data_IF_360673209968
#
_entry.id   IF_360673209968
#
_cell.length_a   1.000
_cell.length_b   1.000
_cell.length_c   1.000
_cell.angle_alpha   90.00
_cell.angle_beta   90.00
_cell.angle_gamma   90.00
#
_symmetry.space_group_name_H-M   'P 1'
#
loop_
_entity.id
_entity.type
_entity.pdbx_description
1 polymer ?
#
# COMPACT_ATOMS: atom_id res chain seq x y z
N UNK A 1 -20.49 -1.17 20.03
CA UNK A 1 -19.65 -1.32 18.55
C UNK A 1 -18.18 -0.93 18.81
N UNK A 2 -17.51 -1.84 18.01
CA UNK A 2 -16.05 -1.77 18.04
C UNK A 2 -15.45 -1.11 17.34
N UNK A 3 -14.51 0.12 17.63
CA UNK A 3 -14.33 1.52 16.95
C UNK A 3 -13.47 0.51 15.39
N UNK A 4 -13.74 1.25 14.32
CA UNK A 4 -13.04 0.49 13.37
C UNK A 4 -11.70 1.01 12.99
N UNK A 5 -11.06 0.04 12.79
CA UNK A 5 -9.43 0.18 12.33
C UNK A 5 -9.36 1.27 11.29
N UNK A 6 -8.67 2.58 11.63
CA UNK A 6 -7.91 3.21 10.71
C UNK A 6 -6.89 2.92 9.74
N UNK A 7 -6.37 1.46 10.35
CA UNK A 7 -4.86 0.99 9.42
C UNK A 7 -5.55 0.47 8.24
N UNK A 8 -4.83 -0.36 7.64
CA UNK A 8 -4.68 -1.63 6.83
C UNK A 8 -4.63 -3.01 7.51
N UNK A 9 -4.61 -3.84 7.09
CA UNK A 9 -4.48 -5.14 7.83
C UNK A 9 -3.02 -4.99 8.33
N UNK A 10 -3.10 -5.05 9.49
CA UNK A 10 -1.42 -5.58 10.47
C UNK A 10 -0.20 -6.57 9.78
N UNK A 11 0.52 -6.44 9.98
CA UNK A 11 1.54 -7.64 10.10
C UNK A 11 0.90 -9.03 10.17
N UNK A 12 0.60 -9.14 12.08
CA UNK A 12 0.07 -10.05 12.02
C UNK A 12 -1.38 -11.29 11.17
N UNK A 13 -1.92 -9.64 10.98
CA UNK A 13 -3.40 -10.37 10.49
C UNK A 13 -3.05 -10.96 8.54
N UNK A 14 -2.14 -10.09 8.00
CA UNK A 14 -1.49 -10.73 6.92
C UNK A 14 -0.83 -12.12 6.93
N UNK A 15 -0.48 -12.27 8.19
CA UNK A 15 0.49 -13.85 8.00
C UNK A 15 -0.53 -14.82 8.33
N UNK A 16 -1.51 -14.20 8.79
CA UNK A 16 -2.93 -15.17 8.82
C UNK A 16 -3.88 -15.45 8.08
N UNK A 17 -3.44 -14.67 6.70
CA UNK A 17 -4.41 -14.75 5.45
C UNK A 17 -4.62 -15.93 4.87
N UNK A 18 -6.19 -16.77 4.98
CA UNK A 18 -6.44 -17.56 4.21
C UNK A 18 -7.58 -17.54 2.92
N UNK A 19 -7.30 -18.62 1.86
CA UNK A 19 -8.46 -18.14 0.87
C UNK A 19 -9.47 -19.35 1.45
N UNK A 20 -10.45 -18.78 1.14
CA UNK A 20 -12.08 -19.37 1.59
C UNK A 20 -12.77 -19.90 0.25
N UNK A 21 -12.93 -19.14 -0.85
CA UNK A 21 -13.13 -19.28 -1.52
C UNK A 21 -12.10 -18.37 -3.03
N UNK A 22 -12.54 -19.42 -3.89
CA UNK A 22 -11.51 -18.74 -5.41
C UNK A 22 -12.00 -19.33 -6.80
N UNK A 23 -11.85 -18.37 -7.59
CA UNK A 23 -12.46 -18.16 -8.88
C UNK A 23 -11.50 -17.26 -10.09
N UNK A 24 -11.27 -17.65 -11.07
CA UNK A 24 -11.12 -16.50 -12.07
C UNK A 24 -11.98 -16.98 -13.11
N UNK A 25 -12.43 -15.46 -13.92
CA UNK A 25 -12.74 -15.62 -14.87
C UNK A 25 -11.65 -15.39 -16.09
N UNK A 26 -12.00 -15.64 -17.40
CA UNK A 26 -11.10 -15.30 -18.88
C UNK A 26 -11.77 -13.92 -19.47
N UNK A 27 -10.83 -12.86 -19.27
CA UNK A 27 -11.26 -11.75 -20.15
C UNK A 27 -10.95 -12.00 -21.56
N UNK A 28 -11.21 -12.08 -22.14
CA UNK A 28 -10.59 -11.69 -24.19
C UNK A 28 -11.40 -10.45 -24.58
N UNK A 29 -10.07 -10.23 -24.80
CA UNK A 29 -10.73 -8.46 -25.61
C UNK A 29 -10.65 -8.43 -26.73
N UNK A 30 -10.56 -9.74 -27.39
CA UNK A 30 -10.64 -10.32 -29.04
C UNK A 30 -11.76 -10.63 -29.57
N UNK A 31 -12.62 -10.74 -28.40
CA UNK A 31 -14.23 -11.86 -28.71
C UNK A 31 -15.11 -10.60 -28.84
N UNK A 32 -16.11 -11.35 -29.57
CA UNK A 32 -17.48 -10.16 -30.17
C UNK A 32 -17.69 -10.05 -28.70
N UNK A 33 -18.80 -8.30 -28.70
CA UNK A 33 -19.47 -7.95 -28.02
C UNK A 33 -20.12 -8.65 -26.61
N UNK A 34 -20.31 -10.00 -27.08
CA UNK A 34 -21.35 -10.80 -26.11
C UNK A 34 -20.86 -11.72 -25.75
N UNK A 35 -19.11 -12.15 -26.15
CA UNK A 35 -18.75 -13.43 -25.42
C UNK A 35 -17.30 -12.85 -25.31
N UNK A 36 -17.15 -11.58 -24.90
CA UNK A 36 -15.52 -11.29 -24.15
C UNK A 36 -15.05 -11.51 -22.87
N UNK A 37 -16.13 -12.31 -21.84
CA UNK A 37 -15.65 -13.33 -20.63
C UNK A 37 -15.95 -14.80 -21.18
N UNK A 38 -14.88 -15.58 -20.24
CA UNK A 38 -14.90 -17.07 -20.37
C UNK A 38 -15.24 -17.17 -19.21
N UNK A 39 -16.86 -17.77 -18.81
CA UNK A 39 -16.71 -18.41 -17.36
C UNK A 39 -16.26 -19.47 -16.34
N UNK A 40 -15.21 -19.86 -15.77
CA UNK A 40 -14.71 -21.16 -15.29
C UNK A 40 -16.24 -21.49 -14.13
N UNK A 41 -15.99 -22.52 -13.94
CA UNK A 41 -16.87 -23.00 -12.90
C UNK A 41 -16.24 -23.77 -11.74
N UNK A 42 -15.04 -23.79 -11.87
CA UNK A 42 -14.15 -24.35 -10.87
C UNK A 42 -13.13 -24.22 -10.68
N UNK A 43 -11.61 -24.08 -10.06
CA UNK A 43 -10.36 -23.64 -10.14
C UNK A 43 -9.83 -24.41 -8.87
N UNK A 44 -8.99 -25.67 -9.14
CA UNK A 44 -8.39 -26.12 -8.57
C UNK A 44 -6.32 -25.79 -8.43
N UNK A 45 -6.52 -25.14 -7.19
CA UNK A 45 -4.81 -24.58 -6.73
C UNK A 45 -3.96 -25.92 -6.25
N UNK A 46 -3.02 -25.65 -6.33
CA UNK A 46 -1.92 -26.09 -5.47
C UNK A 46 -1.46 -25.71 -4.49
N UNK A 47 -0.73 -26.47 -4.00
CA UNK A 47 0.21 -25.38 -2.24
C UNK A 47 0.86 -24.12 -2.79
N UNK A 48 1.84 -24.44 -4.15
CA UNK A 48 2.47 -23.46 -4.39
C UNK A 48 1.65 -22.46 -5.07
N UNK A 49 0.75 -22.36 -5.58
CA UNK A 49 0.00 -21.12 -6.39
C UNK A 49 -1.22 -20.92 -5.39
N UNK A 50 -1.51 -21.52 -4.31
CA UNK A 50 -2.25 -20.94 -3.20
C UNK A 50 -1.57 -19.94 -2.27
N UNK A 51 -0.01 -20.59 -1.72
CA UNK A 51 0.87 -19.27 -1.72
C UNK A 51 1.36 -17.97 -2.76
N UNK A 52 1.17 -18.60 -3.35
CA UNK A 52 1.45 -17.05 -4.54
C UNK A 52 0.38 -16.23 -4.55
N UNK A 53 -1.17 -16.72 -4.62
CA UNK A 53 -1.90 -15.69 -4.44
C UNK A 53 -2.41 -15.20 -3.29
N UNK A 54 -1.89 -16.10 -1.99
CA UNK A 54 -2.07 -15.21 -0.99
C UNK A 54 -0.70 -14.13 -0.68
N UNK A 55 0.36 -14.50 -1.04
CA UNK A 55 1.32 -13.65 -1.54
C UNK A 55 1.09 -12.39 -1.96
N UNK A 56 0.00 -12.44 -3.27
CA UNK A 56 -0.23 -10.96 -3.61
C UNK A 56 -1.31 -10.85 -3.20
N UNK A 57 -2.39 -11.61 -2.52
CA UNK A 57 -2.99 -10.70 -1.03
C UNK A 57 -2.43 -9.68 -0.05
N UNK A 58 -1.42 -10.30 0.38
CA UNK A 58 -0.81 -9.30 1.19
C UNK A 58 -0.22 -8.37 0.91
N UNK A 59 0.38 -8.61 -0.46
CA UNK A 59 0.78 -7.16 -1.50
C UNK A 59 -0.05 -6.06 -1.41
N UNK A 60 -1.32 -6.44 -2.07
CA UNK A 60 -2.78 -6.03 -2.27
C UNK A 60 -3.29 -5.13 -0.74
N UNK A 61 -2.98 -5.68 0.78
CA UNK A 61 -3.62 -4.88 1.75
C UNK A 61 -2.10 -4.03 2.09
N UNK A 62 -1.89 -3.23 0.96
CA UNK A 62 -1.35 -2.13 1.39
C UNK A 62 -2.17 -1.02 0.02
N UNK A 63 -2.53 0.53 -0.34
CA UNK A 63 -3.28 0.88 -0.58
C UNK A 63 -3.84 2.46 -0.62
N UNK A 64 -4.48 2.76 -1.73
CA UNK A 64 -5.15 3.68 -1.21
C UNK A 64 -6.67 3.32 -0.45
N UNK A 65 -6.74 4.05 0.08
CA UNK A 65 -8.21 3.84 1.30
C UNK A 65 -9.67 4.46 0.42
N UNK A 66 -10.51 4.10 0.33
CA UNK A 66 -11.74 4.46 -0.61
C UNK A 66 -13.05 3.93 0.66
N UNK A 67 -14.01 4.50 0.67
CA UNK A 67 -15.36 4.28 0.86
C UNK A 67 -16.23 4.39 -0.36
N UNK A 68 -17.37 3.45 -0.47
CA UNK A 68 -18.59 2.73 -1.22
C UNK A 68 -19.44 4.81 -1.29
N UNK A 69 -19.69 4.85 -2.50
CA UNK A 69 -20.95 6.41 -2.26
C UNK A 69 -22.06 5.49 -2.04
N UNK A 70 -22.80 6.33 -1.36
CA UNK A 70 -24.17 6.18 -1.05
C UNK A 70 -25.19 5.87 -1.87
N UNK A 71 -24.76 6.22 -3.01
CA UNK A 71 -25.79 5.72 -4.36
C UNK A 71 -24.97 4.72 -5.47
N UNK A 72 -24.24 4.20 -4.82
CA UNK A 72 -23.13 3.18 -6.17
C UNK A 72 -23.23 1.46 -5.13
N UNK A 73 -24.71 1.28 -5.17
CA UNK A 73 -25.18 -0.15 -4.18
C UNK A 73 -24.69 -1.51 -4.74
N UNK A 74 -24.16 -1.77 -6.26
CA UNK A 74 -24.15 -2.82 -6.78
C UNK A 74 -23.09 -4.07 -6.59
N UNK A 75 -22.09 -3.39 -6.55
CA UNK A 75 -20.68 -4.15 -5.94
C UNK A 75 -20.89 -4.79 -4.27
N UNK A 76 -20.83 -3.44 -3.46
CA UNK A 76 -21.24 -3.74 -1.90
C UNK A 76 -22.23 -4.95 -1.97
N UNK A 77 -23.16 -4.72 -2.10
CA UNK A 77 -24.12 -6.08 -1.72
C UNK A 77 -23.51 -7.37 -2.21
N UNK A 78 -23.59 -7.30 -3.35
CA UNK A 78 -22.98 -8.49 -4.27
C UNK A 78 -21.69 -9.10 -3.32
N UNK A 79 -20.69 -8.54 -3.16
CA UNK A 79 -19.82 -9.14 -1.93
C UNK A 79 -20.33 -9.23 -0.54
N UNK A 80 -20.93 -8.67 -0.07
CA UNK A 80 -21.98 -8.94 0.91
C UNK A 80 -22.14 -10.24 0.66
N UNK A 81 -23.10 -10.39 -0.18
CA UNK A 81 -23.78 -12.15 -0.60
C UNK A 81 -22.99 -13.01 -0.89
N UNK A 82 -21.37 -13.01 -1.47
CA UNK A 82 -20.43 -13.70 -1.50
C UNK A 82 -19.64 -14.20 -0.57
N UNK A 83 -20.25 -13.85 0.92
CA UNK A 83 -19.95 -13.75 1.89
C UNK A 83 -21.00 -15.22 3.05
N UNK A 84 -22.37 -14.67 3.02
CA UNK A 84 -23.80 -14.92 3.55
C UNK A 84 -24.24 -15.70 2.65
N UNK A 85 -24.20 -16.10 1.26
CA UNK A 85 -24.20 -17.38 0.39
C UNK A 85 -23.23 -17.98 -0.32
N UNK A 86 -22.26 -18.51 0.19
CA UNK A 86 -21.41 -19.84 -0.29
C UNK A 86 -21.81 -20.37 -1.70
N UNK A 87 -23.23 -21.22 -1.46
CA UNK A 87 -23.57 -21.87 -2.71
C UNK A 87 -23.38 -20.98 -3.69
N UNK A 88 -24.29 -19.26 -3.82
CA UNK A 88 -23.94 -18.45 -4.71
C UNK A 88 -22.65 -18.42 -5.31
N UNK A 89 -21.63 -18.56 -4.71
CA UNK A 89 -20.04 -17.78 -5.25
C UNK A 89 -20.18 -18.12 -6.62
N UNK A 90 -19.99 -18.93 -7.18
CA UNK A 90 -19.94 -18.77 -8.70
C UNK A 90 -21.06 -17.87 -9.33
N UNK A 91 -22.66 -18.24 -9.27
CA UNK A 91 -22.99 -16.72 -9.70
C UNK A 91 -22.82 -15.66 -9.52
N UNK A 92 -22.77 -15.44 -8.60
CA UNK A 92 -22.35 -13.98 -7.70
C UNK A 92 -20.76 -13.17 -8.42
N UNK A 93 -19.69 -14.59 -8.56
CA UNK A 93 -19.00 -13.94 -9.19
C UNK A 93 -18.55 -13.86 -10.58
N UNK A 94 -19.68 -14.64 -11.56
CA UNK A 94 -20.05 -14.53 -13.19
C UNK A 94 -20.65 -12.66 -12.93
N UNK A 95 -21.03 -12.32 -12.16
CA UNK A 95 -22.07 -11.53 -12.37
C UNK A 95 -20.75 -10.21 -11.60
N UNK A 96 -19.78 -10.10 -11.04
CA UNK A 96 -19.02 -9.43 -10.35
C UNK A 96 -18.16 -9.17 -11.47
N UNK A 97 -17.78 -9.75 -12.80
CA UNK A 97 -16.82 -10.03 -13.98
C UNK A 97 -17.31 -9.06 -15.02
N UNK A 98 -18.92 -9.79 -15.18
CA UNK A 98 -19.35 -9.27 -16.39
C UNK A 98 -19.65 -7.58 -15.78
N UNK A 99 -20.26 -7.26 -14.95
CA UNK A 99 -19.65 -5.71 -14.12
C UNK A 99 -18.64 -5.55 -14.41
N UNK A 100 -17.36 -5.78 -14.55
CA UNK A 100 -16.16 -5.85 -14.38
C UNK A 100 -15.80 -5.03 -16.12
N UNK A 101 -16.15 -6.09 -17.25
CA UNK A 101 -15.60 -6.34 -18.58
C UNK A 101 -16.83 -5.25 -19.17
N UNK A 102 -17.93 -5.38 -19.12
CA UNK A 102 -18.92 -4.55 -19.70
C UNK A 102 -18.93 -3.29 -19.63
N UNK A 103 -17.87 -2.34 -18.22
CA UNK A 103 -17.98 -0.93 -18.44
C UNK A 103 -16.26 -0.50 -19.06
N UNK A 104 -15.67 -1.38 -19.58
CA UNK A 104 -14.89 -1.45 -20.27
C UNK A 104 -15.15 -1.24 -22.24
N UNK A 105 -15.46 -0.03 -22.28
CA UNK A 105 -15.84 0.06 -24.03
C UNK A 105 -14.43 -0.14 -24.60
N UNK A 106 -14.16 -1.30 -24.93
CA UNK A 106 -13.34 -1.45 -26.03
C UNK A 106 -11.73 -1.22 -25.90
N UNK A 107 -11.52 -0.91 -24.73
CA UNK A 107 -9.74 -0.72 -24.34
C UNK A 107 -9.32 -1.78 -23.73
N UNK A 108 -10.27 -3.02 -22.95
CA UNK A 108 -9.79 -4.10 -21.94
C UNK A 108 -8.78 -4.73 -22.50
N UNK A 109 -7.37 -4.80 -22.27
CA UNK A 109 -6.62 -5.78 -22.20
C UNK A 109 -6.87 -7.54 -21.93
N UNK A 110 -6.97 -8.41 -22.36
CA UNK A 110 -6.82 -9.93 -22.51
C UNK A 110 -6.20 -10.05 -21.19
N UNK A 111 -7.04 -11.34 -20.45
CA UNK A 111 -6.45 -11.45 -19.07
C UNK A 111 -7.49 -12.47 -17.97
N UNK A 112 -7.29 -12.20 -16.71
CA UNK A 112 -8.21 -12.85 -15.70
C UNK A 112 -8.28 -12.12 -15.05
N UNK A 113 -9.85 -12.14 -14.72
CA UNK A 113 -10.14 -11.27 -13.24
C UNK A 113 -10.56 -12.73 -12.65
N UNK A 114 -10.17 -12.28 -10.84
CA UNK A 114 -9.97 -13.09 -9.97
C UNK A 114 -10.90 -12.94 -8.97
N UNK A 115 -11.90 -13.27 -8.39
CA UNK A 115 -12.82 -13.51 -7.47
C UNK A 115 -12.54 -14.04 -6.21
N UNK A 116 -11.81 -13.44 -4.63
CA UNK A 116 -11.99 -14.81 -3.99
C UNK A 116 -12.48 -14.28 -2.85
N UNK A 117 -12.78 -14.60 -1.73
CA UNK A 117 -13.19 -14.49 -0.41
C UNK A 117 -12.46 -15.11 0.46
N UNK A 118 -11.44 -14.49 1.52
CA UNK A 118 -10.24 -14.63 2.03
C UNK A 118 -11.10 -14.32 3.56
N UNK A 119 -10.34 -14.77 4.25
CA UNK A 119 -10.36 -14.57 5.93
C UNK A 119 -9.42 -14.35 6.60
N UNK A 120 -9.18 -13.90 7.80
CA UNK A 120 -8.07 -13.18 8.47
C UNK A 120 -8.60 -13.32 10.32
N UNK A 121 -7.79 -13.29 11.03
CA UNK A 121 -7.51 -13.62 12.23
C UNK A 121 -7.37 -12.16 12.97
N UNK A 122 -8.53 -11.46 13.39
CA UNK A 122 -8.50 -10.24 14.12
C UNK A 122 -8.50 -10.28 15.57
N UNK A 123 -9.19 -11.71 16.55
CA UNK A 123 -8.67 -12.19 17.62
C UNK A 123 -8.62 -13.51 17.86
N UNK A 124 -8.18 -13.99 19.30
CA UNK A 124 -8.00 -15.40 19.51
C UNK A 124 -9.30 -16.24 18.87
N UNK A 125 -9.70 -17.03 17.93
CA UNK A 125 -10.88 -17.73 17.32
C UNK A 125 -11.73 -16.37 16.62
N UNK A 126 -11.91 -15.21 16.68
CA UNK A 126 -12.10 -14.60 15.77
C UNK A 126 -11.83 -13.75 14.36
N UNK A 127 -12.42 -14.74 13.66
CA UNK A 127 -12.17 -14.97 11.91
C UNK A 127 -13.17 -14.09 11.39
N UNK A 128 -12.42 -13.04 10.39
CA UNK A 128 -13.51 -12.53 9.72
C UNK A 128 -13.27 -12.40 8.45
N UNK A 129 -14.17 -12.14 6.96
CA UNK A 129 -14.08 -12.65 5.84
C UNK A 129 -13.94 -10.95 4.72
N UNK A 130 -12.78 -11.27 3.75
CA UNK A 130 -12.68 -9.96 2.83
C UNK A 130 -13.13 -10.45 1.64
N UNK A 131 -13.52 -9.98 0.73
CA UNK A 131 -13.93 -9.93 -0.56
C UNK A 131 -12.63 -9.15 -1.40
N UNK A 132 -11.67 -10.57 -2.07
CA UNK A 132 -10.51 -9.91 -3.04
C UNK A 132 -10.94 -9.61 -4.12
N UNK A 133 -10.90 -9.25 -5.31
CA UNK A 133 -11.11 -8.79 -6.83
C UNK A 133 -9.19 -8.52 -7.86
N UNK A 134 -8.83 -9.08 -8.28
CA UNK A 134 -8.12 -9.06 -8.93
C UNK A 134 -7.76 -9.20 -10.73
N UNK A 135 -7.39 -8.20 -11.51
CA UNK A 135 -7.41 -8.17 -12.56
C UNK A 135 -6.04 -8.68 -13.04
N UNK A 136 -5.50 -9.77 -13.97
CA UNK A 136 -4.27 -10.34 -14.11
C UNK A 136 -4.02 -10.12 -15.83
N UNK A 137 -2.65 -9.66 -16.21
CA UNK A 137 -2.38 -10.00 -17.31
C UNK A 137 -2.47 -11.67 -17.41
N UNK A 138 -2.51 -12.13 -18.40
CA UNK A 138 -2.12 -13.74 -18.91
C UNK A 138 -0.87 -13.11 -20.09
N UNK A 139 0.30 -14.02 -20.05
CA UNK A 139 1.43 -13.72 -20.93
C UNK A 139 1.40 -15.31 -21.25
N UNK A 140 1.90 -15.70 -22.49
CA UNK A 140 2.38 -16.85 -22.79
C UNK A 140 3.69 -17.13 -22.28
N UNK A 141 3.68 -18.29 -21.69
CA UNK A 141 5.26 -18.85 -21.61
C UNK A 141 5.15 -20.18 -22.22
N UNK A 142 6.61 -20.09 -22.64
CA UNK A 142 7.77 -21.61 -22.76
C UNK A 142 7.71 -22.68 -21.96
N UNK A 143 7.73 -23.76 -21.58
CA UNK A 143 7.73 -24.79 -20.96
C UNK A 143 8.86 -25.70 -21.73
N UNK A 144 9.60 -26.56 -21.24
CA UNK A 144 10.35 -26.89 -21.74
C UNK A 144 10.54 -28.27 -20.97
N UNK A 145 10.17 -29.56 -21.33
CA UNK A 145 10.47 -30.99 -21.42
C UNK A 145 11.97 -31.57 -21.90
N UNK A 146 12.00 -32.49 -21.74
CA UNK A 146 13.03 -33.54 -22.63
C UNK A 146 12.78 -34.95 -22.76
N UNK A 147 13.04 -35.30 -24.05
CA UNK A 147 12.66 -36.85 -24.37
C UNK A 147 14.15 -37.70 -24.80
N UNK A 148 14.42 -39.04 -24.36
CA UNK A 148 15.69 -39.33 -24.16
C UNK A 148 15.14 -40.29 -25.94
N UNK A 149 15.96 -39.79 -26.95
CA UNK A 149 15.62 -40.53 -28.28
C UNK A 149 17.04 -41.10 -28.45
N UNK A 150 17.44 -42.60 -28.69
CA UNK A 150 18.52 -43.22 -28.57
C UNK A 150 19.76 -42.73 -28.54
N UNK A 151 19.27 -42.47 -27.22
CA UNK A 151 20.61 -42.24 -26.02
C UNK A 151 20.97 -40.93 -26.26
N UNK A 152 20.22 -39.92 -26.84
CA UNK A 152 20.19 -38.54 -26.84
C UNK A 152 18.96 -37.99 -26.09
N UNK A 153 19.39 -36.64 -25.19
CA UNK A 153 18.52 -35.63 -24.35
C UNK A 153 17.77 -34.62 -25.87
N UNK A 154 16.78 -34.60 -26.01
CA UNK A 154 16.02 -34.08 -27.09
C UNK A 154 14.98 -33.29 -26.03
N UNK A 155 15.54 -32.05 -26.00
CA UNK A 155 14.90 -30.78 -25.56
C UNK A 155 13.41 -30.48 -26.58
N UNK A 156 12.41 -30.62 -25.53
CA UNK A 156 10.64 -30.37 -26.47
C UNK A 156 10.54 -29.13 -25.57
N UNK A 157 10.40 -27.99 -26.83
CA UNK A 157 9.56 -26.80 -25.88
C UNK A 157 8.49 -26.48 -26.42
N UNK A 158 7.08 -26.45 -25.30
CA UNK A 158 6.25 -26.37 -25.62
C UNK A 158 5.65 -24.75 -25.26
N UNK A 159 4.60 -24.31 -26.11
CA UNK A 159 4.00 -22.78 -25.61
C UNK A 159 2.98 -23.08 -24.69
N UNK A 160 3.05 -22.51 -23.70
CA UNK A 160 1.44 -22.23 -23.17
C UNK A 160 0.96 -21.30 -23.44
N UNK A 161 0.00 -21.05 -24.19
CA UNK A 161 -0.81 -19.47 -24.31
C UNK A 161 -1.37 -18.62 -23.08
N UNK A 162 -2.53 -19.52 -22.13
CA UNK A 162 -3.15 -19.57 -21.25
C UNK A 162 -1.98 -19.39 -19.63
N UNK A 163 -1.14 -19.07 -19.80
CA UNK A 163 -0.44 -19.43 -18.68
C UNK A 163 -0.74 -17.99 -17.95
N UNK A 164 -0.90 -17.98 -16.29
CA UNK A 164 -1.00 -16.66 -15.59
C UNK A 164 0.28 -16.42 -14.96
N UNK A 165 0.59 -15.02 -15.06
CA UNK A 165 2.12 -14.34 -15.30
C UNK A 165 2.19 -14.74 -13.26
N UNK A 166 3.18 -14.87 -12.58
CA UNK A 166 3.11 -15.10 -11.47
C UNK A 166 3.99 -14.05 -11.02
N UNK A 167 4.35 -12.84 -11.61
CA UNK A 167 5.41 -11.88 -11.30
C UNK A 167 4.01 -10.96 -10.97
N UNK A 168 4.87 -9.92 -9.91
CA UNK A 168 4.03 -8.70 -9.37
C UNK A 168 3.48 -7.96 -9.99
N UNK A 169 3.89 -7.67 -10.89
CA UNK A 169 4.12 -6.72 -12.23
C UNK A 169 2.80 -6.76 -13.39
N UNK A 170 2.27 -7.98 -13.02
CA UNK A 170 0.91 -9.10 -13.92
C UNK A 170 -0.51 -8.32 -13.55
N UNK A 171 -0.32 -7.40 -11.85
CA UNK A 171 -1.90 -7.28 -11.35
C UNK A 171 -1.08 -5.71 -12.00
N UNK A 172 -2.86 -5.63 -12.75
CA UNK A 172 -3.34 -4.35 -13.23
C UNK A 172 -3.92 -3.27 -12.25
N UNK A 173 -5.17 -4.12 -12.01
CA UNK A 173 -5.99 -3.73 -10.80
C UNK A 173 -6.12 -4.68 -9.37
N UNK A 174 -6.64 -3.92 -8.51
CA UNK A 174 -6.77 -4.76 -7.65
C UNK A 174 -7.53 -4.29 -6.46
N UNK A 175 -8.77 -4.86 -5.76
CA UNK A 175 -9.29 -4.41 -4.96
C UNK A 175 -9.61 -5.49 -3.62
N UNK A 176 -9.03 -4.50 -2.36
CA UNK A 176 -9.78 -5.76 -1.24
C UNK A 176 -10.99 -5.18 -0.03
N UNK A 177 -11.79 -5.44 -0.54
CA UNK A 177 -13.48 -4.96 0.16
C UNK A 177 -13.35 -5.98 1.21
N UNK A 178 -13.68 -4.90 2.38
CA UNK A 178 -14.64 -5.10 3.92
C UNK A 178 -15.88 -5.06 3.83
N UNK A 179 -16.94 -5.69 4.05
CA UNK A 179 -18.07 -5.45 3.62
C UNK A 179 -18.87 -6.17 5.48
N UNK A 180 -17.71 -6.37 6.73
CA UNK A 180 -18.15 -6.31 8.13
C UNK A 180 -17.87 -5.35 8.80
N UNK A 181 -17.32 -4.06 8.26
CA UNK A 181 -17.48 -2.51 8.87
C UNK A 181 -16.06 -2.78 9.69
N UNK A 182 -15.39 -4.21 9.69
CA UNK A 182 -13.82 -3.69 10.70
C UNK A 182 -13.09 -2.32 10.25
N UNK A 183 -13.04 -2.02 9.06
CA UNK A 183 -12.05 -0.69 8.77
C UNK A 183 -12.83 -0.05 8.96
N UNK A 184 -12.62 1.32 9.00
CA UNK A 184 -13.17 2.32 8.44
C UNK A 184 -12.83 2.67 7.18
N UNK A 185 -12.00 2.42 6.41
CA UNK A 185 -12.12 1.91 5.01
C UNK A 185 -13.33 0.82 4.13
N UNK A 186 -13.78 1.18 2.84
CA UNK A 186 -14.86 -0.36 2.41
C UNK A 186 -13.56 -1.16 1.72
N UNK A 187 -13.16 0.23 1.09
CA UNK A 187 -12.07 -0.67 -0.13
C UNK A 187 -10.56 -0.08 0.13
N UNK A 188 -9.79 -1.41 0.08
CA UNK A 188 -8.69 -0.81 -0.29
C UNK A 188 -8.06 -1.51 -2.00
N UNK A 189 -7.55 -0.43 -2.52
CA UNK A 189 -7.23 -0.41 -4.06
C UNK A 189 -6.49 0.00 -4.71
N UNK A 190 -5.74 -0.50 -5.48
CA UNK A 190 -4.60 -0.37 -6.56
C UNK A 190 -5.16 -0.56 -8.16
N UNK A 191 -4.36 0.34 -8.71
CA UNK A 191 -4.28 0.81 -10.14
C UNK A 191 -3.16 0.75 -10.42
N UNK A 192 -2.26 -0.07 -11.53
CA UNK A 192 -1.01 0.20 -12.15
C UNK A 192 -0.89 0.91 -12.78
N UNK A 193 -2.16 1.41 -13.62
CA UNK A 193 -1.90 2.76 -14.83
C UNK A 193 -2.15 3.85 -14.11
N UNK A 194 -3.14 4.19 -12.54
CA UNK A 194 -3.13 5.55 -12.80
C UNK A 194 -2.69 5.81 -10.71
N UNK A 195 -1.71 5.85 -10.45
CA UNK A 195 -1.36 5.88 -8.92
C UNK A 195 -0.81 6.95 -8.74
N UNK A 196 -1.38 7.51 -7.41
CA UNK A 196 -2.00 6.25 -6.51
C UNK A 196 -3.43 6.19 -6.54
N UNK A 197 -4.01 6.79 -7.56
CA UNK A 197 -5.93 6.86 -7.42
C UNK A 197 -6.11 5.54 -7.82
N UNK A 198 -7.43 5.51 -8.70
CA UNK A 198 -7.36 4.99 -9.81
C UNK A 198 -8.21 5.42 -11.58
N UNK A 199 -7.92 4.62 -11.95
CA UNK A 199 -8.70 4.86 -13.54
C UNK A 199 -10.40 5.26 -13.33
N UNK A 200 -11.11 6.24 -13.75
CA UNK A 200 -12.74 6.43 -13.81
C UNK A 200 -13.14 5.25 -13.63
N UNK A 201 -12.93 4.64 -14.98
CA UNK A 201 -13.39 3.15 -14.78
C UNK A 201 -13.28 1.98 -13.77
N UNK A 202 -12.15 2.06 -13.22
CA UNK A 202 -12.42 1.40 -12.19
C UNK A 202 -13.13 1.53 -10.71
N UNK A 203 -12.63 2.97 -10.64
CA UNK A 203 -13.45 3.85 -9.49
C UNK A 203 -14.75 3.81 -9.73
N UNK A 204 -15.58 3.87 -11.06
CA UNK A 204 -16.80 3.22 -11.63
C UNK A 204 -17.19 2.57 -11.42
N UNK A 205 -16.67 1.02 -11.32
CA UNK A 205 -16.87 -0.06 -10.99
C UNK A 205 -16.88 -0.70 -9.63
N UNK A 206 -16.01 0.00 -9.03
CA UNK A 206 -15.89 -0.11 -7.41
C UNK A 206 -17.16 0.58 -6.70
N UNK A 207 -17.45 1.64 -7.34
CA UNK A 207 -18.69 2.40 -6.81
C UNK A 207 -18.35 3.55 -5.81
N UNK A 208 -16.53 3.61 -5.67
CA UNK A 208 -16.18 4.31 -4.04
C UNK A 208 -15.58 6.01 -4.29
N UNK A 209 -15.28 6.43 -3.91
CA UNK A 209 -14.54 7.63 -3.32
C UNK A 209 -13.22 7.70 -2.34
N UNK A 210 -12.42 8.47 -2.64
CA UNK A 210 -11.30 8.23 -1.50
C UNK A 210 -12.03 8.65 -0.34
N UNK A 211 -11.34 8.00 0.95
CA UNK A 211 -11.99 7.88 2.44
C UNK A 211 -11.09 9.32 2.72
N UNK A 212 -9.69 9.29 2.27
CA UNK A 212 -9.05 11.08 3.01
C UNK A 212 -8.53 11.65 1.55
N UNK A 213 -8.49 12.58 1.94
CA UNK A 213 -7.42 13.83 1.01
C UNK A 213 -6.01 13.88 0.89
N UNK A 214 -5.06 13.93 0.24
CA UNK A 214 -3.83 13.57 0.00
C UNK A 214 -2.79 14.56 0.93
N UNK A 215 -3.85 15.35 0.82
CA UNK A 215 -3.60 17.20 2.07
C UNK A 215 -3.36 16.51 3.39
N UNK A 216 -5.06 15.67 4.31
CA UNK A 216 -5.04 15.10 5.31
C UNK A 216 -4.08 14.42 5.47
N UNK A 217 -3.76 13.44 5.25
CA UNK A 217 -2.69 12.48 4.90
C UNK A 217 -1.42 12.68 5.11
N UNK A 218 -0.91 13.69 4.02
CA UNK A 218 0.38 14.39 4.29
C UNK A 218 0.39 15.02 5.52
N UNK A 219 -0.68 15.80 5.78
CA UNK A 219 -0.22 16.58 7.32
C UNK A 219 -0.01 15.97 8.50
N UNK A 220 -0.71 14.45 8.42
CA UNK A 220 -1.07 13.54 9.63
C UNK A 220 -0.03 12.68 9.33
N UNK A 221 0.77 12.55 8.42
CA UNK A 221 2.10 11.65 7.80
C UNK A 221 3.20 12.15 8.88
N UNK A 222 3.24 13.68 9.07
CA UNK A 222 4.19 14.57 9.27
C UNK A 222 3.83 14.83 10.91
N UNK A 223 2.70 15.11 11.60
CA UNK A 223 2.19 15.60 12.63
C UNK A 223 3.11 14.02 13.13
N UNK A 224 3.05 12.79 13.13
CA UNK A 224 3.22 11.80 14.04
C UNK A 224 4.21 11.63 14.11
N UNK A 225 5.37 11.81 12.85
CA UNK A 225 6.96 11.65 13.09
C UNK A 225 7.23 12.45 14.02
N UNK A 226 6.63 13.93 14.14
CA UNK A 226 7.05 14.65 15.35
C UNK A 226 6.45 13.93 16.77
N UNK A 227 5.06 13.65 16.54
CA UNK A 227 4.27 13.26 17.99
C UNK A 227 5.38 11.89 18.59
N UNK A 228 5.43 11.04 17.67
CA UNK A 228 6.63 9.63 17.98
C UNK A 228 7.97 10.05 18.37
N UNK A 229 8.36 10.88 17.51
CA UNK A 229 9.77 11.37 17.93
C UNK A 229 9.91 11.95 19.94
N UNK A 230 8.85 12.92 19.99
CA UNK A 230 8.74 13.30 21.37
C UNK A 230 8.82 12.39 22.39
N UNK A 231 8.59 11.28 22.26
CA UNK A 231 8.03 9.99 22.86
C UNK A 231 9.41 9.24 23.22
N UNK A 232 10.33 9.42 22.57
CA UNK A 232 11.60 8.23 22.66
C UNK A 232 12.51 9.09 23.87
N UNK A 233 13.20 8.18 24.51
CA UNK A 233 14.06 8.71 25.58
C UNK A 233 15.28 9.20 25.06
N UNK A 234 16.29 9.50 25.88
CA UNK A 234 17.54 10.08 25.19
C UNK A 234 18.22 8.76 25.08
N UNK A 235 18.07 7.38 25.73
CA UNK A 235 18.91 6.24 25.56
C UNK A 235 18.34 5.56 24.13
N UNK A 236 16.82 5.92 23.77
CA UNK A 236 16.40 5.47 22.54
C UNK A 236 17.07 6.26 21.42
N UNK A 237 17.48 7.58 21.46
CA UNK A 237 18.00 8.20 20.20
C UNK A 237 19.59 7.82 19.77
N UNK A 238 19.44 7.83 18.51
CA UNK A 238 20.57 7.07 17.73
C UNK A 238 21.38 8.57 18.02
N UNK A 239 22.99 8.55 18.12
CA UNK A 239 23.77 9.49 18.14
C UNK A 239 23.59 10.87 17.61
N UNK A 240 23.72 11.79 18.19
CA UNK A 240 23.05 12.79 17.08
C UNK A 240 21.93 12.79 16.65
N UNK A 241 21.05 12.62 16.89
CA UNK A 241 19.76 12.50 16.39
C UNK A 241 18.90 13.18 17.31
N UNK A 242 17.63 13.80 17.32
CA UNK A 242 16.64 14.59 18.00
C UNK A 242 15.19 14.38 17.24
N UNK A 243 14.02 15.37 18.01
CA UNK A 243 12.91 15.18 17.24
C UNK A 243 13.06 16.33 16.00
N UNK A 244 14.18 17.38 15.77
CA UNK A 244 14.19 17.98 14.64
C UNK A 244 14.68 17.57 13.65
N UNK A 245 15.82 16.58 13.40
CA UNK A 245 16.55 15.22 12.15
C UNK A 245 15.43 14.49 12.00
N UNK A 246 14.76 14.37 12.49
CA UNK A 246 13.11 13.15 12.43
C UNK A 246 12.47 14.00 11.65
N UNK A 247 11.70 14.98 12.42
CA UNK A 247 11.04 16.11 11.32
C UNK A 247 11.56 16.45 10.38
N UNK A 248 12.88 16.83 10.07
CA UNK A 248 13.49 17.34 9.06
C UNK A 248 13.51 16.19 8.07
N UNK A 249 13.92 15.56 8.15
CA UNK A 249 13.43 14.24 6.95
C UNK A 249 12.51 13.90 6.54
N UNK A 250 11.71 13.96 7.65
CA UNK A 250 9.82 13.49 6.91
C UNK A 250 9.69 14.88 6.14
N UNK A 251 9.93 15.89 6.27
CA UNK A 251 9.43 17.47 5.42
C UNK A 251 10.15 17.02 4.14
N UNK A 252 11.42 16.74 4.56
CA UNK A 252 12.28 16.27 3.26
C UNK A 252 11.63 15.54 1.96
N UNK A 253 11.67 14.06 2.69
CA UNK A 253 10.54 12.91 2.16
C UNK A 253 9.64 13.78 1.35
N UNK A 254 8.56 13.97 1.90
CA UNK A 254 7.23 14.86 1.80
C UNK A 254 7.21 15.56 0.58
N UNK A 255 8.64 16.41 0.27
CA UNK A 255 8.76 17.05 -0.28
C UNK A 255 9.52 16.59 -2.00
N UNK A 256 9.91 15.66 -1.82
CA UNK A 256 10.78 14.94 -2.82
C UNK A 256 10.40 13.52 -3.41
N UNK A 257 9.01 13.32 -3.01
CA UNK A 257 8.74 11.80 -3.68
C UNK A 257 7.24 12.26 -4.36
N UNK A 258 6.89 12.19 -5.49
CA UNK A 258 5.99 12.36 -6.07
C UNK A 258 4.50 10.81 -5.14
N UNK A 259 4.93 9.52 -4.72
CA UNK A 259 4.02 9.08 -4.09
C UNK A 259 4.38 8.75 -3.42
N UNK A 260 3.84 8.77 -1.89
CA UNK A 260 3.89 8.50 -0.36
C UNK A 260 4.07 6.31 -0.35
N UNK A 261 5.33 5.92 0.13
CA UNK A 261 5.02 5.01 0.52
C UNK A 261 5.64 4.50 1.94
N UNK A 262 4.98 3.52 2.34
CA UNK A 262 5.23 3.84 4.28
C UNK A 262 6.76 3.08 4.15
N UNK A 263 7.17 2.12 3.71
CA UNK A 263 8.65 1.73 4.38
C UNK A 263 10.06 2.74 3.76
N UNK A 264 9.45 3.19 1.95
CA UNK A 264 10.26 4.19 2.22
C UNK A 264 10.60 5.92 2.57
N UNK A 265 9.41 5.53 3.65
CA UNK A 265 9.61 7.13 4.60
C UNK A 265 9.88 6.71 5.70
N UNK A 266 9.47 5.29 6.03
CA UNK A 266 10.34 4.87 7.90
C UNK A 266 11.54 5.14 7.15
N UNK A 267 11.88 4.49 6.38
CA UNK A 267 13.46 4.27 6.09
C UNK A 267 13.83 5.59 5.92
N UNK A 268 13.39 6.39 5.42
CA UNK A 268 13.95 8.12 4.56
C UNK A 268 14.40 8.79 6.21
N UNK A 269 12.93 8.15 7.16
CA UNK A 269 13.05 8.97 8.42
C UNK A 269 14.23 9.05 9.14
N UNK A 270 14.13 7.72 9.55
CA UNK A 270 14.95 6.51 10.76
C UNK A 270 16.64 6.23 10.38
N UNK A 271 16.85 6.92 10.88
CA UNK A 271 18.69 6.84 9.93
C UNK A 271 19.80 6.72 11.65
N UNK A 272 20.49 5.24 11.68
CA UNK A 272 21.27 4.65 12.37
C UNK A 272 22.00 3.88 11.96
N UNK A 273 23.08 3.66 12.47
CA UNK A 273 24.02 3.10 12.31
C UNK A 273 24.09 1.35 13.05
N UNK A 274 23.63 1.53 14.05
CA UNK A 274 23.18 0.50 14.57
C UNK A 274 22.05 -0.41 14.20
N UNK A 275 22.19 -1.35 13.33
CA UNK A 275 21.20 -1.41 12.97
C UNK A 275 19.86 -2.46 13.29
N UNK A 276 20.14 -2.99 14.95
CA UNK A 276 19.26 -3.16 15.67
C UNK A 276 18.17 -2.42 16.46
N UNK A 277 18.95 -0.99 17.30
CA UNK A 277 18.43 0.25 16.83
C UNK A 277 17.21 1.02 15.81
N UNK A 278 18.11 0.68 14.62
CA UNK A 278 17.22 1.07 13.38
C UNK A 278 16.02 0.61 13.40
N UNK A 279 15.93 -0.98 13.34
CA UNK A 279 14.80 -1.87 12.86
C UNK A 279 14.11 -1.51 13.81
N UNK A 280 14.31 -1.49 15.05
CA UNK A 280 13.09 -0.70 16.46
C UNK A 280 12.47 0.53 16.50
N UNK A 281 13.41 1.34 15.86
CA UNK A 281 12.80 2.93 16.28
C UNK A 281 12.09 2.82 14.30
N UNK A 282 12.19 2.09 13.46
CA UNK A 282 11.87 1.63 11.91
C UNK A 282 9.99 1.10 12.49
N UNK A 283 10.80 -0.20 13.42
CA UNK A 283 8.66 -0.78 13.44
C UNK A 283 8.00 0.29 14.50
N UNK A 284 8.79 1.05 15.45
CA UNK A 284 7.73 2.07 16.20
C UNK A 284 6.76 2.90 15.45
N UNK A 285 7.68 3.50 14.60
CA UNK A 285 6.87 4.39 13.78
C UNK A 285 6.17 4.27 12.93
N UNK A 286 6.62 2.95 12.20
CA UNK A 286 5.23 2.38 11.11
C UNK A 286 4.26 2.35 12.18
N UNK A 287 4.37 1.75 13.55
CA UNK A 287 3.21 1.42 14.33
C UNK A 287 2.41 2.54 14.57
N UNK A 288 2.92 3.93 15.52
CA UNK A 288 2.02 4.81 15.39
C UNK A 288 1.68 5.61 13.71
N UNK A 289 2.20 5.35 12.56
CA UNK A 289 1.68 5.78 11.20
C UNK A 289 0.12 4.67 11.31
N UNK A 290 0.69 3.85 11.72
CA UNK A 290 -0.61 2.55 11.43
C UNK A 290 -2.19 2.72 12.03
N UNK A 291 -1.37 3.29 13.53
CA UNK A 291 -2.68 3.77 14.31
C UNK A 291 -3.09 4.97 14.14
N UNK A 292 -2.77 6.12 12.83
CA UNK A 292 -3.40 6.59 12.28
C UNK A 292 -4.17 7.02 10.76
N UNK A 293 -4.02 5.51 10.68
CA UNK A 293 -4.02 5.15 9.04
C UNK A 293 -3.46 5.36 8.02
N UNK A 294 -1.80 6.16 8.26
CA UNK A 294 -0.97 6.61 7.31
C UNK A 294 0.05 5.37 7.13
N UNK A 295 0.08 4.29 7.44
CA UNK A 295 0.48 2.89 6.94
C UNK A 295 -0.16 2.30 6.08
N UNK A 296 0.87 2.08 4.93
CA UNK A 296 -0.51 0.88 4.23
C UNK A 296 -0.76 1.54 3.33
N UNK A 297 -0.98 3.43 3.15
CA UNK A 297 -1.61 4.11 2.28
C UNK A 297 -0.71 4.18 1.24
N UNK A 298 -1.41 4.68 -0.11
CA UNK A 298 -0.72 5.24 -0.88
C UNK A 298 -0.88 6.74 -1.12
N UNK A 299 -0.34 8.13 -1.39
CA UNK A 299 -0.87 9.27 -1.60
C UNK A 299 0.04 9.80 -2.10
N UNK A 300 -0.62 11.06 -2.71
CA UNK A 300 0.66 12.10 -3.74
C UNK A 300 0.90 13.38 -2.28
N UNK A 301 2.20 13.30 -1.98
CA UNK A 301 2.60 14.36 -0.95
C UNK A 301 2.25 15.61 -1.61
N UNK A 302 1.50 16.06 -0.62
CA UNK A 302 0.75 17.63 -0.19
C UNK A 302 1.53 19.04 0.78
N UNK A 303 3.19 18.96 0.37
CA UNK A 303 3.90 19.72 1.61
C UNK A 303 3.17 21.38 1.56
N UNK A 304 2.80 21.74 0.67
CA UNK A 304 2.28 22.81 0.60
C UNK A 304 1.16 22.98 1.47
N UNK A 305 0.39 22.29 1.95
CA UNK A 305 -0.81 21.50 3.03
C UNK A 305 -0.41 21.85 4.76
N UNK A 306 1.27 21.79 4.46
CA UNK A 306 1.59 21.96 6.06
C UNK A 306 1.56 23.51 6.45
N UNK A 307 1.27 24.17 7.73
CA UNK A 307 1.52 25.44 7.82
C UNK A 307 3.08 25.77 8.22
N UNK A 308 3.46 26.97 7.91
CA UNK A 308 4.91 27.40 8.45
C UNK A 308 5.44 27.18 9.77
N UNK A 309 4.63 26.61 11.00
CA UNK A 309 5.20 26.44 11.97
C UNK A 309 5.25 25.07 12.40
N UNK A 310 4.69 23.91 11.55
CA UNK A 310 4.77 22.56 11.46
C UNK A 310 6.09 22.02 10.42
N UNK A 311 6.22 23.13 9.00
CA UNK A 311 7.05 22.71 8.89
C UNK A 311 9.02 23.13 9.10
N UNK A 312 8.88 24.19 10.24
CA UNK A 312 9.73 24.56 10.71
C UNK A 312 10.78 23.81 11.94
N UNK A 313 11.98 23.69 11.92
CA UNK A 313 12.60 23.00 12.61
C UNK A 313 13.17 24.20 13.61
N UNK A 314 13.25 24.19 14.78
CA UNK A 314 13.69 24.95 15.86
C UNK A 314 14.35 24.57 16.84
N UNK A 315 15.55 25.44 17.09
CA UNK A 315 16.48 25.47 17.85
C UNK A 315 16.69 26.18 19.08
N UNK A 316 16.92 26.25 19.76
CA UNK A 316 16.98 27.58 20.76
C UNK A 316 18.46 27.37 21.89
N UNK A 317 19.42 28.22 21.85
CA UNK A 317 20.67 28.27 22.75
C UNK A 317 20.14 28.89 24.12
N UNK A 318 21.20 28.27 24.75
CA UNK A 318 20.59 28.80 26.51
C UNK A 318 20.97 30.28 26.51
N UNK A 319 22.06 30.92 25.42
CA UNK A 319 22.24 32.30 25.45
C UNK A 319 21.01 33.42 24.78
N UNK A 320 19.69 32.19 24.10
CA UNK A 320 18.58 33.08 23.74
C UNK A 320 18.67 33.06 22.27
N UNK A 321 19.60 32.27 21.71
CA UNK A 321 19.53 32.55 20.16
C UNK A 321 18.94 31.21 19.54
N UNK A 322 17.71 31.95 18.41
CA UNK A 322 17.22 31.07 18.21
C UNK A 322 17.40 30.63 16.45
N UNK A 323 17.52 29.74 16.11
CA UNK A 323 17.32 28.96 14.82
C UNK A 323 16.47 28.37 14.35
N UNK A 324 15.93 28.73 13.19
CA UNK A 324 14.72 28.27 12.87
C UNK A 324 14.88 28.28 11.17
N UNK A 325 14.73 26.58 10.67
CA UNK A 325 14.97 26.42 8.99
C UNK A 325 13.77 25.09 8.79
N UNK A 326 13.51 25.18 7.20
CA UNK A 326 12.76 23.93 7.13
C UNK A 326 13.82 22.83 6.39
N UNK A 327 13.15 21.74 6.92
CA UNK A 327 13.83 20.42 6.27
C UNK A 327 15.22 19.60 7.40
N UNK A 328 16.13 18.92 6.91
CA UNK A 328 16.87 18.39 7.66
C UNK A 328 18.13 18.86 7.70
N UNK A 329 18.90 19.04 8.86
CA UNK A 329 20.41 19.98 9.08
C UNK A 329 21.22 19.89 7.69
N UNK A 330 21.08 19.17 7.66
CA UNK A 330 22.10 18.39 6.44
C UNK A 330 21.51 19.22 5.05
N UNK A 331 20.43 19.20 4.93
CA UNK A 331 19.65 19.85 3.26
C UNK A 331 19.96 21.40 3.46
N UNK A 332 20.15 22.03 4.97
CA UNK A 332 20.40 23.84 5.24
C UNK A 332 21.58 23.98 5.10
N UNK A 333 22.65 22.99 5.25
CA UNK A 333 24.32 23.04 5.30
C UNK A 333 24.04 23.44 7.14
N UNK A 334 23.93 23.09 7.75
CA UNK A 334 23.72 23.16 9.12
C UNK A 334 24.89 21.72 9.80
N UNK A 335 25.83 21.77 10.48
CA UNK A 335 26.24 21.15 11.59
C UNK A 335 26.18 21.19 13.32
N UNK A 336 25.71 20.39 13.97
CA UNK A 336 25.99 20.66 15.62
C UNK A 336 27.02 19.53 16.26
N UNK A 337 27.95 19.83 16.20
CA UNK A 337 28.89 19.42 17.60
C UNK A 337 29.09 19.74 18.96
N UNK A 338 28.69 18.77 19.13
CA UNK A 338 28.86 18.55 21.02
C UNK A 338 30.39 18.38 21.31
N UNK A 339 30.86 19.82 22.26
CA UNK A 339 31.69 19.86 22.47
C UNK A 339 32.10 19.04 23.92
N UNK A 340 31.28 18.87 24.67
CA UNK A 340 31.49 18.51 25.90
C UNK A 340 31.04 19.65 27.08
N UNK A 341 30.81 18.79 28.06
CA UNK A 341 30.42 19.63 29.56
C UNK A 341 29.05 20.72 28.84
N UNK A 342 27.91 20.17 28.04
CA UNK A 342 26.96 20.48 27.88
C UNK A 342 27.17 21.44 26.60
N UNK A 343 28.21 22.17 26.37
CA UNK A 343 28.24 22.85 24.77
C UNK A 343 28.02 22.44 23.68
N UNK A 344 27.47 23.02 22.87
CA UNK A 344 27.62 22.49 21.43
C UNK A 344 28.11 23.85 21.01
N UNK A 345 28.56 23.26 19.58
CA UNK A 345 28.87 24.47 18.53
C UNK A 345 28.12 24.07 17.31
N UNK A 346 27.19 25.05 16.84
CA UNK A 346 26.25 25.15 15.47
C UNK A 346 27.08 26.28 14.38
N UNK A 347 27.38 25.11 13.26
CA UNK A 347 27.53 25.75 11.75
C UNK A 347 26.84 25.96 11.00
N UNK A 348 27.05 26.63 10.54
CA UNK A 348 25.83 26.89 9.04
C UNK A 348 26.45 27.47 7.99
N UNK A 349 27.16 26.39 6.85
CA UNK A 349 27.58 26.97 5.87
C UNK A 349 26.61 27.57 4.83
N UNK A 350 26.86 28.56 4.14
CA UNK A 350 25.68 29.21 3.29
C UNK A 350 26.88 30.03 2.09
N UNK A 351 26.06 29.65 0.70
CA UNK A 351 26.75 30.46 0.08
C UNK A 351 26.30 32.23 -0.02
N UNK A 352 25.51 32.71 0.79
CA UNK A 352 25.16 34.21 1.00
C UNK A 352 24.57 33.85 2.42
N UNK A 353 24.60 35.51 3.17
CA UNK A 353 24.30 36.04 4.16
C UNK A 353 23.81 37.35 3.96
N UNK A 354 22.35 37.36 3.96
CA UNK A 354 21.67 38.87 3.69
C UNK A 354 21.36 39.53 5.05
N UNK A 355 20.94 40.36 5.39
CA UNK A 355 20.49 40.63 6.92
C UNK A 355 19.15 41.36 6.26
N UNK A 356 18.04 40.32 7.07
CA UNK A 356 16.64 41.10 7.07
C UNK A 356 16.70 42.05 8.35
N UNK A 357 16.10 43.07 7.90
CA UNK A 357 15.40 44.05 9.29
C UNK A 357 14.18 43.95 9.16
#
# INVERSE_FOLDING_TARGET
MVVPLDGVLSQAQRENLEIVSFIFHIIDSDAEEDEDVIFLDEVQLQAAQKNFFLDRLRDIAEGTQYVFKQDAVNLKEKCQQLIEAPDRFIELSRQITTDFSGRHRGQMSAGVFIVSVVRFLVGAHDWRQLVFLVKMDKQPSFTYSYEERDGRRVAVINEVQNSLNESKNAIQKSALIDVSEQFAWDVLAFDRVKKPGLSDYFRAFLGVTERQQDAVLTRTAHSQVRKWAKKLTAEQLPPGEDLNTFAGRSLNYLNDHDVFNTDDYVNAVVRDEDANRKAVLMGSLREALAETGVAGQQFRPQPGSLRNSERKQVYQTLEGVTISFEGSPEAVGMAIEQLGNGRARVTIETNRLNAKG
#
